data_IF_627554587321
#
_entry.id   IF_627554587321
#
_cell.length_a   1.000
_cell.length_b   1.000
_cell.length_c   1.000
_cell.angle_alpha   90.00
_cell.angle_beta   90.00
_cell.angle_gamma   90.00
#
_symmetry.space_group_name_H-M   'P 1'
#
loop_
_entity.id
_entity.type
_entity.pdbx_description
1 polymer ?
#
# COMPACT_ATOMS: atom_id res chain seq x y z
N UNK A 1 -12.80 -10.80 3.15
CA UNK A 1 -12.89 -10.91 1.39
C UNK A 1 -11.89 -10.49 1.70
N UNK A 2 -10.89 -9.70 1.49
CA UNK A 2 -9.55 -9.91 0.79
C UNK A 2 -8.88 -10.77 1.29
N UNK A 3 -8.40 -11.32 2.52
CA UNK A 3 -7.90 -12.69 2.68
C UNK A 3 -8.36 -14.12 2.39
N UNK A 4 -9.52 -14.03 2.11
CA UNK A 4 -9.95 -15.12 1.39
C UNK A 4 -9.65 -15.15 0.15
N UNK A 5 -10.14 -13.75 -0.97
CA UNK A 5 -9.23 -13.47 -2.00
C UNK A 5 -7.86 -13.87 -2.27
N UNK A 6 -7.01 -13.44 -1.09
CA UNK A 6 -5.64 -13.63 -1.56
C UNK A 6 -5.03 -15.24 -0.96
N UNK A 7 -5.75 -15.79 -0.07
CA UNK A 7 -5.43 -17.30 0.01
C UNK A 7 -6.10 -17.96 -1.17
N UNK A 8 -6.80 -17.94 -1.65
CA UNK A 8 -7.35 -18.69 -2.93
C UNK A 8 -6.78 -17.96 -4.64
N UNK A 9 -5.88 -16.84 -3.82
CA UNK A 9 -5.68 -16.29 -5.53
C UNK A 9 -4.63 -17.46 -6.22
N UNK A 10 -3.72 -18.34 -5.70
CA UNK A 10 -3.33 -19.27 -6.43
C UNK A 10 -3.93 -20.12 -7.21
N UNK A 11 -5.10 -21.11 -6.27
CA UNK A 11 -5.42 -21.92 -7.24
C UNK A 11 -6.62 -20.76 -7.83
N UNK A 12 -6.87 -19.81 -7.90
CA UNK A 12 -7.91 -19.37 -9.36
C UNK A 12 -6.86 -18.80 -10.48
N UNK A 13 -5.89 -18.25 -10.35
CA UNK A 13 -4.89 -18.08 -11.27
C UNK A 13 -4.47 -19.39 -11.84
N UNK A 14 -4.18 -20.57 -11.21
CA UNK A 14 -3.88 -21.57 -11.60
C UNK A 14 -4.87 -22.58 -12.62
N UNK A 15 -6.18 -22.37 -12.34
CA UNK A 15 -7.68 -22.86 -12.41
C UNK A 15 -8.05 -22.49 -14.00
N UNK A 16 -8.13 -20.48 -14.12
CA UNK A 16 -8.61 -20.08 -14.63
C UNK A 16 -7.85 -18.87 -15.50
N UNK A 17 -6.45 -18.66 -15.54
CA UNK A 17 -5.47 -17.92 -16.16
C UNK A 17 -6.03 -17.73 -17.30
N UNK A 18 -6.53 -18.56 -18.44
CA UNK A 18 -6.72 -18.35 -19.59
C UNK A 18 -8.11 -17.43 -19.75
N UNK A 19 -9.15 -17.73 -18.83
CA UNK A 19 -10.29 -17.25 -18.82
C UNK A 19 -10.85 -16.01 -17.88
N UNK A 20 -9.83 -16.20 -17.14
CA UNK A 20 -9.75 -14.67 -15.64
C UNK A 20 -8.94 -13.76 -15.51
N UNK A 21 -8.75 -12.75 -15.48
CA UNK A 21 -8.35 -11.34 -15.31
C UNK A 21 -8.96 -10.51 -14.25
N UNK A 22 -7.94 -10.51 -13.00
CA UNK A 22 -8.24 -9.82 -11.69
C UNK A 22 -7.83 -8.65 -12.13
N UNK A 23 -8.36 -7.48 -12.28
CA UNK A 23 -8.14 -6.24 -11.58
C UNK A 23 -7.94 -5.70 -10.45
N UNK A 24 -7.23 -4.92 -9.66
CA UNK A 24 -7.42 -4.19 -8.41
C UNK A 24 -7.56 -3.11 -8.46
N UNK A 25 -8.78 -2.43 -8.28
CA UNK A 25 -8.79 -0.96 -8.59
C UNK A 25 -8.67 -0.26 -7.02
N UNK A 26 -7.93 0.15 -6.43
CA UNK A 26 -8.06 1.14 -5.60
C UNK A 26 -9.01 2.07 -5.24
N UNK A 27 -10.13 2.49 -4.27
CA UNK A 27 -11.28 2.99 -4.00
C UNK A 27 -10.89 4.29 -2.72
N UNK A 28 -10.50 4.99 -3.35
CA UNK A 28 -10.12 5.99 -2.14
C UNK A 28 -11.21 6.62 -1.57
N UNK A 29 -10.91 6.57 -0.05
CA UNK A 29 -12.75 7.43 0.59
C UNK A 29 -12.08 8.72 1.07
N UNK A 30 -12.25 9.61 0.53
CA UNK A 30 -11.68 10.95 0.71
C UNK A 30 -12.07 11.46 2.54
N UNK A 31 -13.13 10.71 2.97
CA UNK A 31 -13.72 11.19 4.60
C UNK A 31 -13.07 10.17 5.94
N UNK A 32 -11.57 9.50 5.24
CA UNK A 32 -10.17 8.68 6.05
C UNK A 32 -9.10 9.62 5.33
N UNK A 33 -8.52 10.09 5.81
CA UNK A 33 -7.15 10.83 5.10
C UNK A 33 -5.93 9.81 4.76
N UNK A 34 -6.22 9.04 5.91
CA UNK A 34 -4.78 7.50 5.78
C UNK A 34 -5.59 6.66 4.04
N UNK A 35 -6.92 6.77 4.33
CA UNK A 35 -6.64 6.28 2.47
C UNK A 35 -5.97 6.31 1.67
N UNK A 36 -5.82 8.04 1.09
CA UNK A 36 -5.28 8.30 -0.16
C UNK A 36 -3.52 7.73 0.55
N UNK A 37 -2.86 7.88 1.80
CA UNK A 37 -1.65 7.26 1.77
C UNK A 37 -0.93 6.32 1.68
N UNK A 38 -2.32 5.45 2.38
CA UNK A 38 -2.48 3.84 2.06
C UNK A 38 -2.29 3.46 1.16
N UNK A 39 -3.06 4.20 -0.35
CA UNK A 39 -3.10 3.91 -1.80
C UNK A 39 -1.71 4.44 -2.55
N UNK A 40 -1.01 5.47 -2.27
CA UNK A 40 -0.02 5.98 -2.81
C UNK A 40 1.40 5.32 -1.99
N UNK A 41 0.88 4.56 -0.97
CA UNK A 41 2.27 3.45 -0.86
C UNK A 41 2.00 2.20 -1.35
N UNK A 42 0.77 1.37 -2.36
CA UNK A 42 0.58 0.41 -2.98
C UNK A 42 1.17 0.84 -4.48
N UNK A 43 0.91 2.24 -4.67
CA UNK A 43 1.51 2.66 -6.02
C UNK A 43 2.74 2.52 -6.07
N UNK A 44 3.57 3.33 -5.35
CA UNK A 44 5.22 3.03 -4.91
C UNK A 44 5.54 1.45 -5.13
N UNK A 45 4.79 0.62 -4.51
CA UNK A 45 4.93 -0.68 -4.57
C UNK A 45 4.99 -1.21 -6.07
N UNK A 46 3.95 -0.96 -6.60
CA UNK A 46 3.79 -1.09 -8.30
C UNK A 46 4.74 -0.45 -8.71
N UNK A 47 5.66 0.49 -8.53
CA UNK A 47 6.51 0.99 -9.39
C UNK A 47 7.80 0.05 -9.25
N UNK A 48 8.39 -0.42 -7.61
CA UNK A 48 9.41 -0.39 -7.71
C UNK A 48 9.37 -2.13 -7.27
N UNK A 49 8.43 -2.70 -7.24
CA UNK A 49 8.48 -4.40 -7.09
C UNK A 49 7.03 -4.58 -7.44
N UNK A 50 6.18 -4.71 -8.62
CA UNK A 50 5.15 -5.00 -8.81
C UNK A 50 4.52 -7.13 -8.69
N UNK A 51 5.92 -7.38 -8.43
CA UNK A 51 5.78 -8.39 -8.02
C UNK A 51 5.43 -9.12 -6.43
N UNK A 52 5.52 -7.86 -5.91
CA UNK A 52 5.18 -7.99 -4.55
C UNK A 52 3.70 -7.25 -4.09
N UNK A 53 3.07 -6.80 -4.68
CA UNK A 53 2.03 -5.85 -4.43
C UNK A 53 1.06 -6.73 -3.71
N UNK A 54 0.73 -8.10 -4.54
CA UNK A 54 -0.22 -8.44 -3.74
C UNK A 54 -0.01 -9.11 -2.47
N UNK A 55 1.04 -9.21 -2.05
CA UNK A 55 1.85 -9.32 -0.59
C UNK A 55 1.87 -8.45 0.23
N UNK A 56 2.50 -7.38 -0.30
CA UNK A 56 2.25 -5.86 0.49
C UNK A 56 1.04 -5.69 0.35
N UNK A 57 -0.19 -5.82 -0.23
CA UNK A 57 -1.49 -5.60 -0.12
C UNK A 57 -2.18 -6.79 1.15
N UNK A 58 -1.70 -7.82 1.22
CA UNK A 58 -1.95 -8.78 2.16
C UNK A 58 -1.24 -8.18 3.65
N UNK A 59 -0.20 -7.99 3.69
CA UNK A 59 0.34 -7.24 4.89
C UNK A 59 -0.18 -6.23 5.82
N UNK A 60 -0.88 -5.18 4.52
CA UNK A 60 -1.64 -3.72 4.93
C UNK A 60 -2.77 -4.29 5.39
N UNK A 61 -3.24 -4.90 4.92
CA UNK A 61 -5.03 -5.31 5.09
C UNK A 61 -5.08 -6.19 6.58
N UNK A 62 -3.75 -6.88 7.01
CA UNK A 62 -3.41 -7.45 7.91
C UNK A 62 -3.12 -6.68 9.22
N UNK A 63 -2.59 -5.56 8.91
CA UNK A 63 -2.08 -3.97 10.01
C UNK A 63 -3.28 -3.36 9.69
N UNK A 64 -3.84 -3.14 8.88
CA UNK A 64 -5.05 -1.69 8.41
C UNK A 64 -5.84 -0.81 9.44
N UNK A 65 -6.09 -1.60 10.93
CA UNK A 65 -6.72 -0.80 12.04
C UNK A 65 -5.05 0.13 12.57
N UNK A 66 -4.30 -0.03 12.20
CA UNK A 66 -3.22 0.71 12.84
C UNK A 66 -3.23 1.93 11.94
N UNK A 67 -3.94 2.13 11.17
CA UNK A 67 -3.89 3.28 10.12
C UNK A 67 -5.34 3.39 9.90
N UNK A 68 -6.21 3.27 10.72
CA UNK A 68 -7.80 3.91 11.01
C UNK A 68 -7.50 5.23 11.73
N UNK A 69 -7.99 5.93 11.29
CA UNK A 69 -8.38 7.82 11.85
C UNK A 69 -8.37 7.64 13.23
N UNK A 70 -8.62 6.85 13.91
CA UNK A 70 -8.52 7.23 15.72
C UNK A 70 -6.90 6.70 15.68
N UNK A 71 -5.96 5.75 15.02
CA UNK A 71 -4.40 5.88 15.62
C UNK A 71 -3.92 6.56 14.82
N UNK A 72 -4.20 7.34 13.80
CA UNK A 72 -3.49 8.21 13.17
C UNK A 72 -3.67 9.57 13.38
N UNK A 73 -5.13 10.05 14.09
CA UNK A 73 -5.38 11.22 14.47
C UNK A 73 -4.41 12.51 15.21
N UNK A 74 -3.38 11.96 15.36
CA UNK A 74 -2.08 12.58 15.74
C UNK A 74 -0.50 12.69 15.01
N UNK A 75 -1.13 11.88 13.84
CA UNK A 75 0.43 11.40 12.93
C UNK A 75 0.49 12.66 11.58
N UNK A 76 1.52 13.22 11.84
CA UNK A 76 2.03 13.82 10.48
C UNK A 76 1.99 13.16 9.16
N UNK A 77 1.77 13.01 7.86
CA UNK A 77 1.45 12.39 6.77
C UNK A 77 3.07 11.21 6.52
N UNK A 78 4.08 12.16 6.83
CA UNK A 78 5.75 11.64 7.00
C UNK A 78 5.56 10.34 7.79
N UNK A 79 5.21 10.64 8.90
CA UNK A 79 5.29 9.68 9.69
C UNK A 79 4.29 7.80 9.34
N UNK A 80 3.25 8.64 8.77
CA UNK A 80 2.55 7.58 8.15
C UNK A 80 2.72 7.21 7.24
N UNK A 81 3.76 7.86 6.15
CA UNK A 81 4.77 7.32 4.58
C UNK A 81 5.51 6.30 5.98
N UNK A 82 6.51 6.37 7.01
CA UNK A 82 7.41 5.45 7.36
C UNK A 82 6.91 4.61 8.16
N UNK A 83 5.79 4.50 8.40
CA UNK A 83 4.71 3.23 8.38
C UNK A 83 4.31 2.24 7.60
N UNK A 84 4.11 2.75 6.48
CA UNK A 84 3.68 2.54 4.90
C UNK A 84 4.53 1.97 4.51
N UNK A 85 5.69 2.39 4.65
CA UNK A 85 7.43 1.68 3.49
C UNK A 85 7.62 0.66 4.75
N UNK A 86 8.09 0.91 6.23
CA UNK A 86 7.76 -0.60 7.02
C UNK A 86 6.90 -1.69 6.54
N UNK A 87 5.90 -1.62 6.23
CA UNK A 87 4.87 -3.01 5.98
C UNK A 87 4.90 -2.99 4.68
N UNK A 88 5.84 -1.96 3.13
CA UNK A 88 6.72 -2.72 2.21
C UNK A 88 7.78 -3.46 2.34
N UNK A 89 8.45 -3.19 3.44
CA UNK A 89 9.90 -3.44 3.60
C UNK A 89 9.83 -4.81 4.32
N UNK A 90 8.27 -5.50 5.18
CA UNK A 90 8.11 -7.19 5.85
C UNK A 90 7.73 -7.50 4.40
N UNK A 91 7.35 -7.72 3.55
CA UNK A 91 7.55 -8.51 2.41
C UNK A 91 9.04 -8.41 1.31
N UNK A 92 10.25 -7.56 1.79
CA UNK A 92 11.02 -7.83 0.94
C UNK A 92 11.17 -6.38 -0.17
N UNK A 93 10.03 -5.41 0.22
CA UNK A 93 10.73 -4.08 -0.35
C UNK A 93 11.53 -3.65 -0.31
N UNK A 94 12.25 -2.49 -0.77
CA UNK A 94 12.77 -1.80 -0.22
C UNK A 94 12.76 -0.90 0.56
N UNK A 95 12.65 -0.47 1.49
CA UNK A 95 11.55 0.41 2.36
C UNK A 95 11.73 2.02 2.18
N UNK A 96 13.80 1.93 2.13
CA UNK A 96 14.38 2.92 1.95
C UNK A 96 14.14 4.18 0.46
N UNK A 97 13.94 3.06 -0.79
CA UNK A 97 13.30 3.28 -1.91
C UNK A 97 11.38 3.50 -2.01
N UNK A 98 11.30 3.23 -1.20
CA UNK A 98 9.74 3.48 -1.12
C UNK A 98 9.36 4.33 -0.51
N UNK A 99 9.85 5.09 0.91
CA UNK A 99 9.91 6.07 1.38
C UNK A 99 10.49 7.34 0.51
N UNK A 100 11.53 6.86 0.25
CA UNK A 100 11.96 8.11 -0.94
C UNK A 100 10.88 8.57 -1.91
N UNK A 101 9.72 7.48 -2.49
CA UNK A 101 8.90 8.27 -3.79
C UNK A 101 7.61 8.54 -2.67
N UNK A 102 7.60 8.91 -1.33
CA UNK A 102 6.35 9.46 -0.56
C UNK A 102 6.56 10.50 -0.08
N UNK A 103 7.91 10.53 0.66
CA UNK A 103 8.11 11.57 1.51
C UNK A 103 8.02 13.12 1.27
N UNK A 104 7.42 14.09 1.59
CA UNK A 104 7.33 15.40 1.37
C UNK A 104 8.19 16.19 1.92
N UNK A 105 8.86 16.92 1.00
CA UNK A 105 9.86 18.34 1.63
C UNK A 105 9.51 19.21 2.55
N UNK A 106 9.94 19.10 4.25
CA UNK A 106 9.90 20.23 4.47
C UNK A 106 10.11 21.85 4.43
N UNK A 107 10.81 21.83 3.11
CA UNK A 107 10.94 22.98 2.55
C UNK A 107 10.34 23.24 1.22
N UNK A 108 10.42 23.96 0.46
CA UNK A 108 9.39 24.43 -1.07
C UNK A 108 11.25 23.66 -2.17
N UNK A 109 10.86 22.79 -2.80
CA UNK A 109 11.68 23.08 -3.88
C UNK A 109 11.75 24.57 -4.43
N UNK A 110 12.74 24.60 -4.94
CA UNK A 110 13.17 25.80 -5.94
C UNK A 110 12.20 25.87 -6.86
N UNK A 111 11.26 24.67 -7.94
CA UNK A 111 10.86 25.03 -9.01
C UNK A 111 9.36 24.53 -8.98
N UNK A 112 8.80 24.96 -7.50
CA UNK A 112 7.55 25.10 -7.13
C UNK A 112 7.38 26.18 -6.13
#
# INVERSE_FOLDING_TARGET
MFNTFYANGPTVAQQYCSRLQVIFRQQIQPWHPSSTLAHEAGAAVLRLAPEKFWQFSAALFQTRRSFFDVSVVNETRNKTYERLARVAGSVGVDKQKVLALLVIPETPNSQD
#
